data_IF_814843750824
#
_entry.id   IF_814843750824
#
_cell.length_a   1.000
_cell.length_b   1.000
_cell.length_c   1.000
_cell.angle_alpha   90.00
_cell.angle_beta   90.00
_cell.angle_gamma   90.00
#
_symmetry.space_group_name_H-M   'P 1'
#
loop_
_entity.id
_entity.type
_entity.pdbx_description
1 polymer ?
#
# COMPACT_ATOMS: atom_id res chain seq x y z
N UNK A 1 -140.75 91.93 -53.70
CA UNK A 1 -139.11 92.36 -53.40
C UNK A 1 -138.73 91.83 -52.11
N UNK A 2 -139.43 90.75 -51.51
CA UNK A 2 -138.96 89.43 -50.58
C UNK A 2 -137.87 88.52 -50.84
N UNK A 3 -137.97 88.39 -52.28
CA UNK A 3 -137.07 86.93 -52.40
C UNK A 3 -135.83 87.04 -52.81
N UNK A 4 -135.83 88.25 -53.39
CA UNK A 4 -134.41 89.15 -53.54
C UNK A 4 -133.20 89.27 -52.41
N UNK A 5 -134.26 90.05 -51.17
CA UNK A 5 -133.18 90.05 -49.80
C UNK A 5 -132.80 88.58 -49.48
N UNK A 6 -133.44 87.60 -49.15
CA UNK A 6 -132.96 86.37 -48.86
C UNK A 6 -132.28 85.58 -49.86
N UNK A 7 -132.10 85.85 -51.65
CA UNK A 7 -131.06 85.47 -52.05
C UNK A 7 -129.53 86.28 -52.00
N UNK A 8 -129.94 87.24 -51.63
CA UNK A 8 -128.24 88.54 -50.98
C UNK A 8 -128.04 88.05 -50.14
N UNK A 9 -128.63 87.72 -48.87
CA UNK A 9 -128.81 87.14 -47.60
C UNK A 9 -127.70 85.57 -47.61
N UNK A 10 -128.17 84.64 -48.03
CA UNK A 10 -128.03 83.52 -48.53
C UNK A 10 -126.17 83.79 -48.98
N UNK A 11 -125.80 84.67 -50.54
CA UNK A 11 -124.46 84.70 -50.76
C UNK A 11 -123.72 84.95 -49.95
N UNK A 12 -124.48 86.41 -49.06
CA UNK A 12 -123.41 87.01 -48.00
C UNK A 12 -123.05 86.08 -47.17
N UNK A 13 -123.72 84.99 -46.46
CA UNK A 13 -123.59 83.63 -45.87
C UNK A 13 -122.35 82.99 -46.34
N UNK A 14 -122.89 82.28 -46.92
CA UNK A 14 -121.76 81.54 -48.10
C UNK A 14 -120.01 82.55 -48.37
N UNK A 15 -120.13 83.38 -48.87
CA UNK A 15 -119.35 84.45 -48.73
C UNK A 15 -118.38 84.21 -47.44
N UNK A 16 -119.20 84.66 -46.13
CA UNK A 16 -118.70 84.61 -44.55
C UNK A 16 -117.99 83.04 -44.05
N UNK A 17 -118.58 81.69 -44.83
CA UNK A 17 -118.35 80.76 -44.55
C UNK A 17 -116.99 80.13 -44.99
N UNK A 18 -117.12 80.68 -46.74
CA UNK A 18 -115.61 80.43 -47.60
C UNK A 18 -114.58 81.31 -46.62
N UNK A 19 -114.68 82.87 -46.27
CA UNK A 19 -113.57 82.98 -45.33
C UNK A 19 -113.25 82.96 -44.17
N UNK A 20 -114.14 81.93 -43.23
CA UNK A 20 -114.27 81.36 -42.23
C UNK A 20 -113.11 79.44 -42.72
N UNK A 21 -113.26 79.34 -43.56
CA UNK A 21 -112.85 77.76 -44.16
C UNK A 21 -111.47 78.13 -44.41
N UNK A 22 -111.13 79.46 -45.70
CA UNK A 22 -109.44 80.00 -45.64
C UNK A 22 -108.91 80.50 -44.14
N UNK A 23 -109.50 81.11 -43.15
CA UNK A 23 -108.92 81.22 -42.02
C UNK A 23 -108.55 79.68 -41.58
N UNK A 24 -109.17 79.31 -41.25
CA UNK A 24 -109.08 77.76 -40.90
C UNK A 24 -107.86 76.88 -41.41
N UNK A 25 -107.88 76.67 -42.72
CA UNK A 25 -106.89 76.35 -43.26
C UNK A 25 -105.10 77.16 -42.92
N UNK A 26 -105.57 78.45 -43.19
CA UNK A 26 -104.02 78.87 -43.07
C UNK A 26 -104.07 78.67 -41.36
N UNK A 27 -104.51 78.38 -40.65
CA UNK A 27 -104.49 77.90 -38.83
C UNK A 27 -104.05 76.66 -38.92
N UNK A 28 -104.73 76.16 -39.67
CA UNK A 28 -104.15 74.79 -39.48
C UNK A 28 -102.65 74.74 -40.66
N UNK A 29 -102.35 74.77 -41.36
CA UNK A 29 -100.88 75.48 -41.95
C UNK A 29 -99.75 75.72 -41.49
N UNK A 30 -100.47 77.04 -40.36
CA UNK A 30 -99.46 77.33 -39.39
C UNK A 30 -98.96 76.39 -38.05
N UNK A 31 -100.16 75.55 -38.22
CA UNK A 31 -99.87 74.70 -37.12
C UNK A 31 -98.86 73.30 -37.50
N UNK A 32 -99.27 72.88 -38.69
CA UNK A 32 -98.33 71.80 -39.80
C UNK A 32 -96.84 72.56 -39.64
N UNK A 33 -96.63 73.94 -40.42
CA UNK A 33 -95.27 74.43 -39.77
C UNK A 33 -94.33 74.06 -38.59
N UNK A 34 -95.11 74.28 -37.69
CA UNK A 34 -95.37 74.65 -35.91
C UNK A 34 -94.36 73.41 -35.72
N UNK A 35 -95.30 72.31 -35.89
CA UNK A 35 -95.11 70.96 -35.34
C UNK A 35 -93.58 70.16 -36.37
N UNK A 36 -93.74 70.46 -37.20
CA UNK A 36 -92.54 70.52 -38.50
C UNK A 36 -91.15 70.94 -37.73
N UNK A 37 -91.39 72.28 -37.29
CA UNK A 37 -90.28 72.79 -36.61
C UNK A 37 -89.49 72.11 -34.72
N UNK A 38 -91.18 71.52 -34.12
CA UNK A 38 -90.80 71.32 -33.19
C UNK A 38 -90.18 69.48 -33.49
N UNK A 39 -90.43 68.64 -34.13
CA UNK A 39 -89.99 67.83 -34.95
C UNK A 39 -88.47 67.42 -34.94
N UNK A 40 -88.25 68.89 -35.88
CA UNK A 40 -86.93 69.25 -36.35
C UNK A 40 -85.82 69.22 -34.78
N UNK A 41 -86.23 69.85 -33.94
CA UNK A 41 -85.76 70.56 -32.62
C UNK A 41 -85.84 68.99 -31.48
N UNK A 42 -86.95 68.34 -31.59
CA UNK A 42 -86.48 67.29 -30.94
C UNK A 42 -85.85 65.87 -31.56
N UNK A 43 -85.16 65.77 -32.67
CA UNK A 43 -84.50 65.20 -33.09
C UNK A 43 -83.06 65.17 -33.10
N UNK A 44 -82.76 67.00 -33.19
CA UNK A 44 -81.35 67.43 -32.74
C UNK A 44 -81.03 67.10 -31.37
N UNK A 45 -81.81 67.10 -30.53
CA UNK A 45 -81.11 66.76 -29.26
C UNK A 45 -81.50 65.62 -28.61
N UNK A 46 -82.14 64.54 -29.31
CA UNK A 46 -82.05 63.06 -29.49
C UNK A 46 -80.76 62.51 -29.61
N UNK A 47 -80.18 62.76 -30.97
CA UNK A 47 -78.94 62.51 -31.48
C UNK A 47 -77.80 63.68 -30.63
N UNK A 48 -77.93 64.51 -30.34
CA UNK A 48 -77.07 64.88 -29.09
C UNK A 48 -76.88 64.65 -28.05
N UNK A 49 -77.59 64.00 -27.26
CA UNK A 49 -77.87 62.88 -26.12
C UNK A 49 -77.61 61.10 -26.76
N UNK A 50 -77.90 60.91 -27.71
CA UNK A 50 -77.37 59.89 -28.36
C UNK A 50 -75.81 59.57 -28.04
N UNK A 51 -75.66 61.12 -28.90
CA UNK A 51 -73.76 61.28 -29.08
C UNK A 51 -72.96 60.53 -27.77
N UNK A 52 -73.60 61.69 -26.42
CA UNK A 52 -72.81 62.11 -25.57
C UNK A 52 -73.11 60.87 -24.69
N UNK A 53 -73.85 59.88 -24.49
CA UNK A 53 -74.13 58.80 -23.98
C UNK A 53 -73.03 57.70 -24.33
N UNK A 54 -73.27 57.49 -25.72
CA UNK A 54 -71.81 56.43 -26.65
C UNK A 54 -70.39 56.86 -26.04
N UNK A 55 -70.45 58.09 -26.32
CA UNK A 55 -68.41 58.52 -26.24
C UNK A 55 -68.37 58.30 -24.79
N UNK A 56 -68.98 58.77 -23.91
CA UNK A 56 -69.23 58.27 -22.01
C UNK A 56 -68.76 57.00 -22.15
N UNK A 57 -69.56 55.71 -22.62
CA UNK A 57 -69.53 54.35 -22.34
C UNK A 57 -68.61 53.95 -23.28
N UNK A 58 -67.57 54.49 -24.24
CA UNK A 58 -66.56 54.15 -24.83
C UNK A 58 -65.45 54.38 -24.31
N UNK A 59 -65.38 56.13 -23.25
CA UNK A 59 -64.21 56.18 -22.65
C UNK A 59 -63.76 55.74 -20.79
N UNK A 60 -65.23 54.98 -20.84
CA UNK A 60 -64.66 54.56 -19.62
C UNK A 60 -64.43 53.58 -18.84
N UNK A 61 -64.52 52.48 -20.08
CA UNK A 61 -63.60 51.56 -20.12
C UNK A 61 -61.77 51.11 -19.95
N UNK A 62 -61.76 52.43 -20.85
CA UNK A 62 -60.37 52.62 -21.62
C UNK A 62 -59.49 53.85 -20.36
N UNK A 63 -60.18 54.41 -19.26
CA UNK A 63 -59.60 54.98 -18.09
C UNK A 63 -58.96 54.10 -17.09
N UNK A 64 -60.29 53.03 -16.99
CA UNK A 64 -59.89 52.53 -15.74
C UNK A 64 -58.33 51.26 -16.12
N UNK A 65 -58.51 50.62 -17.15
CA UNK A 65 -57.85 49.93 -17.70
C UNK A 65 -55.82 50.61 -17.38
N UNK A 66 -55.28 51.61 -17.79
CA UNK A 66 -54.31 52.62 -17.39
C UNK A 66 -54.31 52.32 -16.02
N UNK A 67 -55.31 53.10 -14.98
CA UNK A 67 -55.41 52.91 -13.68
C UNK A 67 -54.87 51.38 -12.82
N UNK A 68 -55.77 50.51 -13.66
CA UNK A 68 -55.56 49.09 -13.31
C UNK A 68 -53.62 48.58 -13.63
N UNK A 69 -53.07 48.90 -14.91
CA UNK A 69 -52.28 48.73 -15.10
C UNK A 69 -51.10 49.44 -14.22
N UNK A 70 -51.14 50.42 -14.12
CA UNK A 70 -50.41 51.48 -12.78
C UNK A 70 -50.35 50.82 -11.29
N UNK A 71 -51.25 50.34 -10.93
CA UNK A 71 -51.48 49.56 -10.09
C UNK A 71 -50.47 48.40 -9.50
N UNK A 72 -50.51 47.71 -11.10
CA UNK A 72 -49.90 46.26 -11.15
C UNK A 72 -48.35 46.68 -10.82
N UNK A 73 -47.89 47.55 -11.73
CA UNK A 73 -46.66 48.36 -12.13
C UNK A 73 -46.02 48.77 -10.92
N UNK A 74 -47.25 49.18 -10.13
CA UNK A 74 -46.06 49.59 -8.60
C UNK A 74 -46.18 48.42 -7.88
N UNK A 75 -47.03 47.61 -7.71
CA UNK A 75 -46.81 46.46 -7.20
C UNK A 75 -45.33 45.51 -7.32
N UNK A 76 -45.57 45.10 -8.37
CA UNK A 76 -44.53 44.51 -9.71
C UNK A 76 -43.13 45.17 -9.07
N UNK A 77 -43.05 46.48 -9.09
CA UNK A 77 -41.66 47.26 -8.59
C UNK A 77 -41.26 47.08 -7.25
N UNK A 78 -42.52 46.91 -6.10
CA UNK A 78 -42.58 46.52 -5.29
C UNK A 78 -41.93 45.55 -4.50
N UNK A 79 -42.08 44.52 -5.62
CA UNK A 79 -41.54 42.79 -5.71
C UNK A 79 -40.50 42.71 -6.28
N UNK A 80 -40.62 43.31 -7.34
CA UNK A 80 -38.82 43.60 -8.13
C UNK A 80 -37.87 44.63 -6.29
N UNK A 81 -37.84 45.18 -5.87
CA UNK A 81 -37.21 45.69 -5.10
C UNK A 81 -36.65 44.40 -3.71
N UNK A 82 -37.71 43.66 -3.69
CA UNK A 82 -37.64 42.18 -2.91
C UNK A 82 -37.07 41.26 -2.99
N UNK A 83 -37.16 41.25 -4.37
CA UNK A 83 -36.35 39.62 -5.23
C UNK A 83 -34.63 40.68 -4.83
N UNK A 84 -34.31 42.36 -5.77
CA UNK A 84 -33.34 42.13 -5.86
C UNK A 84 -32.79 42.53 -4.20
N UNK A 85 -33.27 42.43 -3.21
CA UNK A 85 -32.70 43.00 -1.66
C UNK A 85 -32.36 40.89 -1.13
N UNK A 86 -33.28 39.84 -1.81
CA UNK A 86 -33.24 38.89 -1.38
C UNK A 86 -31.89 38.02 -2.31
N UNK A 87 -31.96 38.64 -3.63
CA UNK A 87 -30.58 38.59 -4.94
C UNK A 87 -29.12 38.72 -3.64
N UNK A 88 -29.27 40.04 -3.35
CA UNK A 88 -28.04 40.40 -2.80
C UNK A 88 -27.94 39.90 -1.58
N UNK A 89 -28.55 39.14 -0.77
CA UNK A 89 -28.55 38.66 0.07
C UNK A 89 -27.85 37.61 0.57
N UNK A 90 -28.51 36.27 -1.11
CA UNK A 90 -28.12 35.12 -1.19
C UNK A 90 -26.55 35.35 -1.99
N UNK A 91 -25.80 36.29 -2.81
CA UNK A 91 -25.07 36.88 -3.09
C UNK A 91 -23.69 37.09 -2.40
N UNK A 92 -24.43 37.95 -1.23
CA UNK A 92 -23.54 38.06 0.05
C UNK A 92 -23.13 36.79 0.58
N UNK A 93 -24.27 35.98 1.07
CA UNK A 93 -23.88 34.25 1.71
C UNK A 93 -23.15 33.44 1.18
N UNK A 94 -23.32 33.59 -0.36
CA UNK A 94 -22.30 32.81 -1.50
C UNK A 94 -20.99 33.01 -1.19
N UNK A 95 -20.91 34.76 -1.03
CA UNK A 95 -19.05 34.79 -0.96
C UNK A 95 -18.74 34.85 0.33
N UNK A 96 -18.93 34.74 1.89
CA UNK A 96 -18.61 34.65 2.50
C UNK A 96 -18.50 33.06 2.72
N UNK A 97 -19.88 31.96 2.26
CA UNK A 97 -19.28 30.80 2.45
C UNK A 97 -18.12 30.15 1.18
N UNK A 98 -17.86 31.13 0.22
CA UNK A 98 -16.70 31.18 -0.81
C UNK A 98 -15.45 31.52 0.10
N UNK A 99 -15.45 32.45 0.72
CA UNK A 99 -14.09 32.59 1.57
C UNK A 99 -13.82 31.73 2.69
N UNK A 100 -15.06 31.04 3.48
CA UNK A 100 -14.71 30.48 3.98
C UNK A 100 -14.05 29.34 3.77
N UNK A 101 -14.70 28.62 2.51
CA UNK A 101 -14.16 27.60 1.97
C UNK A 101 -12.93 27.88 1.14
N UNK A 102 -12.27 28.87 1.22
CA UNK A 102 -10.59 29.19 0.46
C UNK A 102 -9.79 29.52 1.74
N UNK A 103 -10.31 29.88 3.04
CA UNK A 103 -9.40 29.68 3.92
C UNK A 103 -9.33 28.13 4.56
N UNK A 104 -10.22 27.21 4.87
CA UNK A 104 -10.28 26.17 4.99
C UNK A 104 -9.66 25.34 4.01
N UNK A 105 -9.75 25.28 2.92
CA UNK A 105 -8.50 25.25 1.77
C UNK A 105 -7.56 25.57 1.58
N UNK A 106 -7.07 26.43 2.33
CA UNK A 106 -5.66 27.35 2.73
C UNK A 106 -4.72 26.33 3.47
N UNK A 107 -5.71 26.24 4.53
CA UNK A 107 -5.67 25.51 5.96
C UNK A 107 -4.93 24.06 5.18
N UNK A 108 -5.97 23.20 4.72
CA UNK A 108 -5.90 22.06 4.15
C UNK A 108 -4.25 21.77 3.45
N UNK A 109 -3.77 22.88 2.37
CA UNK A 109 -2.74 23.50 1.53
C UNK A 109 -1.52 22.98 2.43
N UNK A 110 -1.70 23.97 3.27
CA UNK A 110 -0.61 24.35 4.09
C UNK A 110 -0.27 23.01 5.22
N UNK A 111 -1.26 22.57 5.61
CA UNK A 111 -0.98 20.80 6.54
C UNK A 111 -0.31 19.93 5.53
N UNK A 112 -0.93 19.94 4.36
CA UNK A 112 -0.22 19.20 3.00
C UNK A 112 1.31 19.06 2.98
N UNK A 113 1.74 20.81 2.97
CA UNK A 113 2.70 20.75 2.86
C UNK A 113 3.22 20.78 4.09
N UNK A 114 2.92 20.86 5.25
CA UNK A 114 4.24 20.56 6.43
C UNK A 114 4.05 18.81 6.31
N UNK A 115 2.95 18.52 6.10
CA UNK A 115 3.31 16.83 6.25
C UNK A 115 4.34 16.35 5.14
N UNK A 116 4.25 16.82 3.75
CA UNK A 116 4.86 16.70 2.82
C UNK A 116 6.92 16.99 3.03
N UNK A 117 6.80 18.03 4.21
CA UNK A 117 8.13 18.47 4.19
C UNK A 117 8.67 17.33 5.49
N UNK A 118 7.78 17.04 6.53
CA UNK A 118 8.31 15.98 7.58
C UNK A 118 8.13 14.43 7.23
N UNK A 119 7.72 14.80 6.13
CA UNK A 119 7.89 12.88 4.98
C UNK A 119 9.19 12.97 4.56
N UNK A 120 9.35 13.97 4.05
CA UNK A 120 10.78 14.24 3.38
C UNK A 120 12.56 14.00 4.23
N UNK A 121 12.07 14.91 5.92
CA UNK A 121 12.88 14.70 6.81
C UNK A 121 13.22 14.08 6.99
N UNK A 122 12.09 13.03 7.38
CA UNK A 122 11.64 12.01 8.15
C UNK A 122 12.65 10.20 6.53
N UNK A 123 12.96 10.87 5.65
CA UNK A 123 13.09 9.79 4.48
C UNK A 123 14.84 10.10 4.61
N UNK A 124 15.24 11.21 4.89
CA UNK A 124 16.48 11.74 5.45
C UNK A 124 17.00 11.27 6.17
N UNK A 125 16.46 11.10 7.24
CA UNK A 125 16.84 10.45 8.67
C UNK A 125 16.97 9.06 8.60
N UNK A 126 16.00 8.33 8.24
CA UNK A 126 16.43 6.76 7.53
C UNK A 126 17.18 6.61 6.72
N UNK A 127 17.54 6.95 5.67
CA UNK A 127 18.82 6.84 4.94
C UNK A 127 20.31 7.09 5.34
N UNK A 128 20.15 8.29 6.36
CA UNK A 128 21.27 8.24 7.52
C UNK A 128 21.68 7.16 8.23
N UNK A 129 20.44 7.20 9.07
CA UNK A 129 20.59 5.56 9.79
C UNK A 129 20.77 4.62 9.10
N UNK A 130 19.94 4.12 8.05
CA UNK A 130 20.35 2.79 7.51
C UNK A 130 22.06 3.03 6.93
N UNK A 131 22.77 4.26 6.54
CA UNK A 131 24.10 4.19 6.30
C UNK A 131 25.04 4.08 7.10
N UNK A 132 24.73 4.17 8.07
CA UNK A 132 25.29 3.88 9.76
C UNK A 132 24.97 2.80 10.07
N UNK A 133 24.44 2.03 9.84
CA UNK A 133 23.71 0.35 10.58
C UNK A 133 24.78 -0.25 9.28
N UNK A 134 24.55 -0.07 7.99
CA UNK A 134 25.26 -0.72 6.97
C UNK A 134 26.81 -0.43 7.53
N UNK A 135 27.29 0.78 7.85
CA UNK A 135 28.65 0.42 8.51
C UNK A 135 29.08 -0.32 9.47
N UNK A 136 28.18 0.08 10.54
CA UNK A 136 28.43 -0.62 11.75
C UNK A 136 28.32 -2.26 11.50
N UNK A 137 27.52 -2.93 10.55
CA UNK A 137 27.55 -4.37 10.23
C UNK A 137 28.90 -4.70 9.84
N UNK A 138 29.33 -3.93 8.94
CA UNK A 138 30.63 -4.29 8.35
C UNK A 138 31.50 -4.17 9.14
N UNK A 139 31.37 -3.27 9.83
CA UNK A 139 32.78 -3.20 11.43
C UNK A 139 32.80 -4.55 12.08
N UNK A 140 31.73 -4.95 12.49
CA UNK A 140 30.95 -6.11 13.09
C UNK A 140 31.66 -7.24 13.06
N UNK A 141 31.40 -7.40 11.26
CA UNK A 141 31.99 -8.55 10.44
C UNK A 141 32.99 -8.86 10.52
N UNK A 142 34.07 -7.63 10.26
CA UNK A 142 35.59 -7.70 10.25
C UNK A 142 35.30 -7.85 11.74
N UNK A 143 35.38 -7.83 12.78
CA UNK A 143 35.94 -7.70 14.46
C UNK A 143 35.86 -9.50 14.48
N UNK A 144 34.41 -9.61 13.78
CA UNK A 144 34.06 -11.07 13.94
C UNK A 144 35.31 -11.89 13.66
N UNK A 145 35.58 -11.80 12.16
CA UNK A 145 36.69 -12.33 11.58
C UNK A 145 38.01 -12.35 12.18
N UNK A 146 38.13 -11.38 12.68
CA UNK A 146 39.56 -11.31 13.67
C UNK A 146 39.55 -12.25 15.00
N UNK A 147 38.84 -11.74 15.29
CA UNK A 147 38.03 -13.14 16.46
C UNK A 147 38.13 -14.56 16.27
N UNK A 148 37.71 -14.89 15.40
CA UNK A 148 37.82 -16.17 14.90
C UNK A 148 39.20 -16.60 14.59
N UNK A 149 39.68 -15.64 13.78
CA UNK A 149 41.14 -16.09 13.58
C UNK A 149 42.10 -16.40 14.62
N UNK A 150 42.16 -15.56 15.82
CA UNK A 150 42.24 -15.38 17.34
C UNK A 150 42.23 -16.17 17.48
N UNK A 151 41.05 -17.13 18.00
CA UNK A 151 40.65 -18.21 18.41
C UNK A 151 41.31 -19.73 18.05
N UNK A 152 41.13 -19.62 16.48
CA UNK A 152 42.16 -20.61 16.07
C UNK A 152 43.41 -20.53 16.19
N UNK A 153 44.07 -19.63 16.55
CA UNK A 153 45.48 -19.73 16.45
C UNK A 153 45.71 -19.95 18.34
N UNK A 154 44.96 -19.38 19.47
CA UNK A 154 45.09 -19.62 20.57
C UNK A 154 44.67 -21.54 20.55
N UNK A 155 43.60 -21.99 19.82
CA UNK A 155 43.58 -23.34 19.99
C UNK A 155 44.67 -24.09 19.72
N UNK A 156 45.67 -23.70 18.31
CA UNK A 156 47.11 -24.45 18.02
C UNK A 156 48.32 -24.27 18.92
N UNK A 157 48.39 -22.62 19.82
CA UNK A 157 48.92 -22.38 21.16
C UNK A 157 48.55 -23.76 22.01
N UNK A 158 47.05 -23.51 22.30
CA UNK A 158 47.07 -24.81 23.65
C UNK A 158 47.17 -25.92 23.04
N UNK A 159 47.11 -26.41 22.17
CA UNK A 159 47.18 -27.72 21.37
C UNK A 159 49.30 -28.03 21.51
N UNK A 160 50.12 -26.78 21.05
CA UNK A 160 51.62 -27.16 21.35
C UNK A 160 52.16 -27.10 22.67
N UNK A 161 51.29 -26.08 23.71
CA UNK A 161 51.81 -26.04 25.02
C UNK A 161 51.12 -27.35 25.30
N UNK A 162 50.50 -28.05 25.53
CA UNK A 162 49.86 -29.49 25.90
C UNK A 162 50.99 -30.68 25.48
N UNK A 163 50.96 -30.26 23.83
CA UNK A 163 52.53 -31.51 23.22
C UNK A 163 53.37 -31.01 24.28
N UNK A 164 54.09 -29.65 24.62
CA UNK A 164 55.34 -30.07 25.10
C UNK A 164 55.54 -29.91 26.93
N UNK A 165 54.37 -29.83 27.05
CA UNK A 165 54.14 -30.08 28.36
C UNK A 165 54.46 -31.89 28.61
N UNK A 166 54.42 -32.46 27.94
CA UNK A 166 53.88 -34.05 27.93
C UNK A 166 55.31 -34.18 27.80
N UNK A 167 55.80 -33.69 26.47
CA UNK A 167 57.46 -34.61 26.55
C UNK A 167 58.30 -33.88 27.71
N UNK A 168 58.08 -32.71 28.28
CA UNK A 168 58.88 -31.81 29.18
C UNK A 168 58.47 -32.98 30.65
N UNK A 169 57.66 -33.70 30.82
CA UNK A 169 57.19 -34.28 31.13
C UNK A 169 57.83 -35.50 31.37
N UNK A 170 57.57 -36.14 30.15
CA UNK A 170 58.65 -37.52 29.54
C UNK A 170 60.31 -37.28 30.13
N UNK A 171 60.47 -36.03 29.20
CA UNK A 171 62.13 -35.77 29.38
C UNK A 171 62.60 -36.00 31.34
N UNK A 172 61.46 -35.33 32.19
CA UNK A 172 61.87 -35.39 33.35
C UNK A 172 61.49 -36.80 34.11
N UNK A 173 60.82 -37.90 33.73
CA UNK A 173 60.55 -38.95 33.91
C UNK A 173 61.97 -39.60 33.36
N UNK A 174 62.76 -39.42 32.21
CA UNK A 174 64.08 -40.13 31.77
C UNK A 174 65.35 -39.49 32.44
N UNK A 175 65.57 -37.99 32.79
CA UNK A 175 66.00 -37.93 34.10
C UNK A 175 66.67 -37.78 34.99
N UNK A 176 65.00 -38.38 35.77
CA UNK A 176 64.99 -39.03 37.31
C UNK A 176 65.62 -40.10 37.07
N UNK A 177 65.21 -41.15 36.22
CA UNK A 177 65.71 -42.53 35.99
C UNK A 177 66.99 -42.79 35.98
N UNK A 178 67.72 -43.64 36.80
CA UNK A 178 68.91 -43.88 36.12
C UNK A 178 69.07 -44.90 34.65
N UNK A 179 70.22 -44.70 34.59
CA UNK A 179 70.33 -45.89 32.92
C UNK A 179 69.91 -46.30 33.09
N UNK A 180 70.21 -47.77 34.19
CA UNK A 180 69.64 -49.15 34.40
C UNK A 180 67.97 -49.21 34.15
N UNK A 181 67.23 -47.97 34.82
CA UNK A 181 65.56 -48.71 34.53
C UNK A 181 65.06 -47.49 33.51
N UNK A 182 65.99 -46.87 33.02
CA UNK A 182 65.76 -46.47 31.61
C UNK A 182 65.55 -47.38 30.53
N UNK A 183 66.90 -48.06 30.64
CA UNK A 183 66.74 -49.47 29.67
C UNK A 183 65.56 -50.58 30.06
N UNK A 184 65.63 -50.40 31.11
CA UNK A 184 64.03 -51.61 31.53
C UNK A 184 62.87 -51.22 30.99
N UNK A 185 62.89 -50.05 31.11
CA UNK A 185 61.60 -49.21 31.09
C UNK A 185 60.99 -49.41 28.91
N UNK A 186 62.36 -49.17 28.41
CA UNK A 186 62.39 -49.05 27.36
C UNK A 186 62.30 -50.27 26.20
N UNK A 187 63.11 -51.65 26.98
CA UNK A 187 62.67 -52.71 26.49
C UNK A 187 61.24 -53.28 26.89
N UNK A 188 60.24 -53.14 27.99
CA UNK A 188 58.99 -53.53 28.18
C UNK A 188 57.94 -52.47 27.23
N UNK A 189 58.19 -51.46 26.58
CA UNK A 189 57.43 -50.65 25.61
C UNK A 189 57.47 -51.53 24.18
N UNK A 190 59.16 -51.89 24.14
CA UNK A 190 59.39 -52.61 22.96
C UNK A 190 58.54 -54.12 23.10
N UNK A 191 58.74 -54.26 24.01
CA UNK A 191 58.25 -55.96 24.28
C UNK A 191 57.00 -55.87 24.22
N UNK A 192 55.93 -55.20 24.92
CA UNK A 192 54.67 -54.84 24.16
C UNK A 192 54.56 -54.64 22.91
N UNK A 193 54.99 -53.81 22.08
CA UNK A 193 54.60 -53.60 21.34
C UNK A 193 54.77 -54.71 20.27
N UNK A 194 56.09 -55.26 19.89
CA UNK A 194 55.83 -56.69 19.90
C UNK A 194 55.01 -57.77 20.24
N UNK A 195 54.49 -57.65 21.04
CA UNK A 195 53.37 -58.24 21.57
C UNK A 195 51.49 -58.38 20.67
N UNK A 196 52.09 -56.69 20.50
CA UNK A 196 50.99 -56.60 19.84
C UNK A 196 50.54 -56.69 18.27
N UNK A 197 52.11 -56.56 17.62
CA UNK A 197 51.95 -57.15 16.85
C UNK A 197 52.08 -58.37 16.02
N UNK A 198 52.99 -59.17 16.99
CA UNK A 198 52.59 -60.89 16.90
C UNK A 198 51.68 -61.50 17.11
N UNK A 199 50.57 -60.63 17.46
CA UNK A 199 48.84 -60.52 18.06
C UNK A 199 48.13 -60.57 16.96
N UNK A 200 48.19 -59.53 16.36
CA UNK A 200 47.67 -58.88 15.25
C UNK A 200 47.87 -59.83 13.94
N UNK A 201 49.16 -60.29 13.71
CA UNK A 201 49.60 -61.86 12.67
C UNK A 201 49.47 -62.50 13.09
N UNK A 202 48.94 -63.18 13.91
CA UNK A 202 48.34 -64.30 14.40
C UNK A 202 46.92 -64.28 14.22
N UNK A 203 45.82 -63.22 14.68
CA UNK A 203 45.12 -63.41 14.21
C UNK A 203 44.37 -63.47 12.55
N UNK A 204 45.52 -62.41 11.52
CA UNK A 204 45.46 -62.70 10.59
C UNK A 204 45.55 -63.97 9.51
N UNK A 205 47.14 -64.78 10.45
CA UNK A 205 47.11 -65.84 10.00
C UNK A 205 46.15 -67.34 10.43
N UNK A 206 45.26 -66.70 11.50
CA UNK A 206 43.77 -67.90 11.38
C UNK A 206 42.90 -67.86 10.75
N UNK A 207 42.83 -66.49 10.18
CA UNK A 207 41.58 -66.00 8.97
C UNK A 207 42.04 -66.42 7.88
N UNK A 208 43.47 -66.28 7.37
CA UNK A 208 43.89 -66.81 6.42
C UNK A 208 43.88 -68.68 6.55
N UNK A 209 44.37 -69.16 7.22
CA UNK A 209 43.96 -70.50 7.12
C UNK A 209 42.71 -70.77 7.73
N UNK A 210 41.62 -69.83 8.03
CA UNK A 210 40.29 -70.69 8.09
C UNK A 210 40.14 -70.29 6.58
N UNK A 211 40.33 -68.95 5.95
CA UNK A 211 40.05 -68.81 3.90
C UNK A 211 40.68 -70.21 3.43
N UNK A 212 41.71 -70.55 3.42
CA UNK A 212 42.50 -71.69 2.98
C UNK A 212 42.01 -73.08 2.96
N UNK A 213 41.81 -73.44 4.35
CA UNK A 213 40.55 -74.40 4.52
C UNK A 213 39.17 -74.94 3.85
N UNK A 214 38.48 -73.27 3.84
CA UNK A 214 37.32 -73.15 3.28
C UNK A 214 37.68 -73.13 1.33
N UNK A 215 38.77 -72.98 1.07
CA UNK A 215 38.89 -73.18 -0.24
C UNK A 215 39.40 -74.99 -0.77
N UNK A 216 39.85 -75.21 0.40
CA UNK A 216 40.40 -76.92 0.31
C UNK A 216 38.69 -78.08 0.61
N UNK A 217 37.99 -77.04 1.34
CA UNK A 217 36.78 -77.98 1.13
C UNK A 217 35.71 -77.41 -0.18
N UNK A 218 36.17 -76.51 -1.00
CA UNK A 218 35.70 -76.01 -2.48
C UNK A 218 36.49 -76.90 -3.49
N UNK A 219 37.71 -77.05 -2.94
CA UNK A 219 38.47 -77.33 -4.14
C UNK A 219 39.15 -79.00 -4.33
N UNK A 220 37.93 -79.37 -3.94
CA UNK A 220 38.66 -81.19 -4.41
C UNK A 220 38.46 -81.38 -5.80
N UNK A 221 38.85 -80.67 -6.78
CA UNK A 221 38.82 -81.38 -8.03
C UNK A 221 40.13 -80.70 -9.19
N UNK A 222 40.93 -80.27 -8.24
CA UNK A 222 42.46 -79.75 -8.31
C UNK A 222 43.76 -80.26 -7.84
N UNK A 223 43.45 -81.67 -7.71
CA UNK A 223 44.74 -82.52 -7.38
C UNK A 223 45.67 -83.23 -8.31
N UNK A 224 45.66 -82.69 -9.47
CA UNK A 224 46.70 -82.73 -10.64
C UNK A 224 47.71 -81.87 -11.05
N UNK A 225 48.12 -81.00 -10.52
CA UNK A 225 49.05 -79.98 -10.99
C UNK A 225 50.09 -79.96 -9.77
N UNK A 226 50.51 -80.82 -9.00
CA UNK A 226 51.31 -80.09 -8.43
C UNK A 226 52.66 -80.80 -8.38
N UNK A 227 53.34 -81.54 -9.63
CA UNK A 227 54.74 -81.79 -10.25
C UNK A 227 55.38 -80.34 -10.79
N UNK A 228 54.48 -79.55 -10.94
CA UNK A 228 54.89 -78.29 -12.26
C UNK A 228 55.96 -77.16 -11.68
N UNK A 229 55.61 -77.37 -9.96
CA UNK A 229 56.23 -75.91 -9.37
C UNK A 229 57.58 -76.36 -8.68
N UNK A 230 57.71 -77.51 -8.15
CA UNK A 230 59.15 -77.57 -7.14
C UNK A 230 59.98 -77.57 -8.10
N UNK A 231 60.12 -77.77 -9.47
CA UNK A 231 61.32 -77.93 -10.16
C UNK A 231 61.86 -76.58 -10.56
N UNK A 232 60.80 -75.70 -10.26
CA UNK A 232 61.06 -74.43 -10.90
C UNK A 232 61.72 -73.11 -9.53
N UNK A 233 61.53 -73.90 -8.42
CA UNK A 233 62.08 -73.32 -7.23
C UNK A 233 63.63 -73.89 -6.92
N UNK A 234 64.10 -74.98 -7.44
CA UNK A 234 65.21 -75.49 -7.23
C UNK A 234 66.37 -75.01 -8.17
N UNK A 235 66.27 -74.87 -9.30
CA UNK A 235 66.76 -73.96 -10.24
C UNK A 235 67.54 -72.49 -10.15
N UNK A 236 65.99 -71.91 -9.69
CA UNK A 236 66.08 -70.34 -8.80
C UNK A 236 67.41 -70.34 -7.69
N UNK A 237 67.41 -70.95 -6.44
CA UNK A 237 67.99 -71.33 -5.63
C UNK A 237 69.48 -71.88 -5.51
N UNK A 238 69.68 -72.52 -7.18
CA UNK A 238 70.76 -72.86 -7.46
C UNK A 238 71.72 -71.70 -8.05
N UNK A 239 71.27 -71.49 -9.31
CA UNK A 239 71.59 -70.42 -9.68
C UNK A 239 71.89 -68.60 -8.67
N UNK A 240 71.78 -68.57 -7.50
CA UNK A 240 72.00 -67.22 -6.58
C UNK A 240 73.59 -68.10 -5.96
N UNK A 241 73.44 -68.81 -5.37
CA UNK A 241 74.61 -69.67 -4.70
C UNK A 241 75.47 -69.57 -6.12
N UNK A 242 76.20 -69.07 -7.12
CA UNK A 242 76.76 -69.32 -8.07
C UNK A 242 77.70 -68.22 -8.11
N UNK A 243 76.38 -66.96 -8.27
CA UNK A 243 77.04 -65.13 -7.98
C UNK A 243 77.85 -64.53 -7.49
N UNK A 244 77.62 -65.75 -5.79
CA UNK A 244 78.56 -64.86 -4.76
C UNK A 244 79.62 -64.91 -4.52
N UNK A 245 80.62 -65.20 -5.83
CA UNK A 245 82.14 -65.35 -5.39
C UNK A 245 82.77 -64.71 -6.30
N UNK A 246 82.39 -63.87 -6.89
CA UNK A 246 83.43 -63.25 -7.46
C UNK A 246 83.31 -61.88 -7.75
N UNK A 247 84.16 -60.93 -7.33
CA UNK A 247 84.31 -59.63 -7.41
C UNK A 247 83.93 -58.42 -6.25
N UNK A 248 85.04 -58.59 -5.30
CA UNK A 248 85.56 -57.60 -4.96
C UNK A 248 86.49 -56.86 -6.18
N UNK A 249 86.11 -55.37 -5.68
CA UNK A 249 86.86 -54.37 -5.78
C UNK A 249 86.35 -52.92 -7.33
N UNK A 250 86.49 -52.22 -7.23
CA UNK A 250 87.10 -51.19 -7.25
C UNK A 250 86.28 -50.09 -8.27
N UNK A 251 85.35 -48.77 -7.79
CA UNK A 251 85.83 -47.48 -8.11
C UNK A 251 85.22 -46.87 -9.29
N UNK A 252 84.09 -46.19 -9.85
CA UNK A 252 84.78 -44.75 -10.05
C UNK A 252 83.78 -43.60 -10.98
N UNK A 253 83.39 -42.89 -10.65
CA UNK A 253 82.22 -41.26 -11.01
C UNK A 253 82.25 -41.50 -12.60
N UNK A 254 80.88 -40.99 -12.26
CA UNK A 254 80.84 -39.49 -13.63
C UNK A 254 79.44 -38.73 -13.29
N UNK A 255 79.54 -37.88 -12.60
CA UNK A 255 78.84 -36.91 -13.04
C UNK A 255 78.68 -36.18 -14.36
N UNK A 256 77.92 -35.33 -15.27
CA UNK A 256 77.13 -34.18 -14.77
C UNK A 256 76.00 -33.94 -15.28
N UNK A 257 74.86 -33.05 -14.98
CA UNK A 257 74.19 -31.79 -15.51
C UNK A 257 72.69 -31.51 -16.02
N UNK A 258 71.96 -30.73 -15.22
CA UNK A 258 71.33 -29.55 -15.18
C UNK A 258 69.16 -29.88 -15.74
N UNK A 259 68.78 -29.31 -14.99
CA UNK A 259 67.48 -28.14 -15.13
C UNK A 259 66.62 -28.19 -14.38
N UNK A 260 66.78 -27.04 -13.14
CA UNK A 260 65.43 -26.04 -13.57
C UNK A 260 64.38 -25.98 -13.15
N UNK A 261 63.58 -25.57 -12.05
CA UNK A 261 62.58 -24.45 -11.87
C UNK A 261 62.30 -24.19 -10.13
N UNK A 262 61.82 -23.05 -9.77
CA UNK A 262 61.92 -22.37 -8.81
C UNK A 262 61.25 -22.21 -6.93
N UNK A 263 61.41 -21.73 -6.23
CA UNK A 263 60.95 -21.37 -4.53
C UNK A 263 60.48 -19.31 -4.99
N UNK A 264 59.08 -19.10 -4.63
CA UNK A 264 58.92 -17.98 -4.08
C UNK A 264 58.94 -17.32 -2.95
N UNK A 265 59.75 -15.98 -2.39
CA UNK A 265 60.00 -15.49 -1.74
C UNK A 265 58.83 -15.36 -0.24
N UNK A 266 59.86 -15.08 1.16
CA UNK A 266 59.01 -14.07 1.96
C UNK A 266 58.87 -12.71 1.91
N UNK A 267 57.51 -12.18 2.19
CA UNK A 267 57.11 -10.53 2.36
C UNK A 267 57.30 -10.17 3.95
N UNK A 268 58.69 -9.19 4.25
CA UNK A 268 58.09 -8.93 5.25
C UNK A 268 57.20 -6.87 5.31
N UNK A 269 56.28 -7.24 6.41
CA UNK A 269 55.75 -6.15 6.68
C UNK A 269 55.52 -5.55 7.83
N UNK A 270 55.88 -4.67 8.11
CA UNK A 270 56.31 -4.23 9.50
C UNK A 270 54.88 -3.93 10.73
N UNK A 271 54.88 -4.32 11.63
CA UNK A 271 54.01 -4.08 12.55
C UNK A 271 54.84 -2.98 13.76
N UNK A 272 54.16 -2.02 13.60
CA UNK A 272 54.47 -0.85 14.48
C UNK A 272 53.58 -1.18 16.07
N UNK A 273 54.43 -1.44 16.98
CA UNK A 273 53.84 -0.73 18.47
C UNK A 273 53.01 0.28 18.74
N UNK A 274 51.72 0.15 19.07
CA UNK A 274 51.21 1.16 20.32
C UNK A 274 50.39 0.62 21.47
N UNK A 275 51.78 0.64 22.20
CA UNK A 275 50.56 0.08 23.64
C UNK A 275 49.42 1.09 24.31
N UNK A 276 48.94 -0.10 24.92
CA UNK A 276 47.66 0.66 25.76
C UNK A 276 47.77 -0.75 26.73
N UNK A 277 47.11 0.20 28.40
CA UNK A 277 47.72 -0.85 28.98
C UNK A 277 46.59 -1.57 29.93
N UNK A 278 47.16 -2.40 31.00
CA UNK A 278 46.21 -3.54 31.55
C UNK A 278 45.27 -3.05 32.34
N UNK A 279 44.29 -3.70 32.84
CA UNK A 279 43.03 -3.64 33.96
C UNK A 279 42.56 -4.55 34.06
N UNK A 280 42.52 -5.31 35.13
CA UNK A 280 41.61 -6.32 35.95
C UNK A 280 40.26 -6.08 35.58
N UNK A 281 39.40 -7.28 35.43
CA UNK A 281 39.39 -8.14 36.25
C UNK A 281 38.91 -9.87 36.22
N UNK A 282 39.60 -10.79 37.27
CA UNK A 282 38.96 -12.28 36.95
C UNK A 282 37.21 -11.99 37.38
N UNK A 283 36.27 -12.57 36.83
CA UNK A 283 35.07 -12.90 37.38
C UNK A 283 34.94 -13.99 36.28
N UNK A 284 34.77 -15.90 37.16
CA UNK A 284 34.48 -16.97 36.94
C UNK A 284 32.55 -16.49 36.75
N UNK A 285 31.75 -16.72 35.46
CA UNK A 285 30.57 -16.70 35.43
C UNK A 285 30.53 -18.37 35.11
N UNK A 286 29.22 -18.82 35.88
CA UNK A 286 28.83 -19.97 35.45
C UNK A 286 28.17 -20.26 34.02
N UNK A 287 28.38 -21.04 33.59
CA UNK A 287 27.36 -21.76 32.40
C UNK A 287 26.12 -22.14 32.87
N UNK A 288 25.22 -21.63 32.86
CA UNK A 288 23.77 -22.18 32.57
C UNK A 288 23.10 -21.34 31.30
N UNK A 289 22.28 -22.16 30.63
CA UNK A 289 21.47 -21.86 29.26
C UNK A 289 20.33 -21.06 29.79
N UNK A 290 20.00 -20.07 29.50
CA UNK A 290 18.91 -19.35 29.63
C UNK A 290 17.65 -20.19 28.91
N UNK A 291 16.65 -20.11 30.42
CA UNK A 291 15.90 -20.51 29.56
C UNK A 291 14.80 -19.82 28.56
N UNK A 292 14.62 -20.30 27.60
CA UNK A 292 13.99 -19.78 26.13
C UNK A 292 12.61 -19.27 26.26
N UNK A 293 12.56 -17.79 27.20
CA UNK A 293 11.23 -17.22 26.98
C UNK A 293 11.72 -15.77 26.73
N UNK A 294 12.49 -15.35 26.26
CA UNK A 294 12.75 -13.69 25.85
C UNK A 294 11.45 -13.12 26.28
N UNK A 295 11.29 -11.87 26.57
CA UNK A 295 9.96 -11.28 26.64
C UNK A 295 10.25 -10.70 25.24
N UNK A 296 9.29 -10.88 24.45
CA UNK A 296 9.08 -9.86 23.22
C UNK A 296 9.42 -8.50 23.62
N UNK A 297 10.37 -8.41 22.80
CA UNK A 297 11.12 -6.75 22.66
C UNK A 297 10.23 -5.66 22.64
N UNK A 298 10.22 -4.32 23.57
CA UNK A 298 9.07 -3.26 23.96
C UNK A 298 8.54 -2.96 22.69
N UNK A 299 9.08 -3.02 21.59
CA UNK A 299 8.68 -2.54 19.99
C UNK A 299 8.00 -3.63 19.60
N UNK A 300 7.87 -5.08 19.97
CA UNK A 300 7.20 -6.00 19.32
C UNK A 300 6.05 -6.27 20.03
N UNK A 301 5.75 -5.78 21.56
CA UNK A 301 5.00 -5.71 22.17
C UNK A 301 3.85 -4.53 21.83
N UNK A 302 4.77 -3.53 21.52
CA UNK A 302 3.67 -2.13 20.99
C UNK A 302 3.19 -2.86 19.40
N UNK A 303 3.79 -3.52 18.37
CA UNK A 303 3.45 -3.56 17.74
C UNK A 303 1.94 -4.63 17.45
N UNK A 304 2.17 -5.50 18.42
CA UNK A 304 1.17 -6.54 18.74
C UNK A 304 -0.34 -5.87 19.03
N UNK A 305 0.31 -4.87 19.95
CA UNK A 305 -1.52 -4.45 20.69
C UNK A 305 -1.87 -3.32 19.50
N UNK A 306 -1.03 -2.63 18.78
CA UNK A 306 -1.43 -1.84 17.36
C UNK A 306 -1.90 -2.42 16.55
N UNK A 307 -1.43 -4.21 15.94
CA UNK A 307 -2.06 -4.84 15.10
C UNK A 307 -3.60 -4.96 16.02
N UNK A 308 -3.87 -5.44 17.22
CA UNK A 308 -5.17 -6.33 17.50
C UNK A 308 -6.55 -4.75 17.30
N UNK A 309 -5.55 -3.39 17.79
CA UNK A 309 -6.04 -2.24 17.56
C UNK A 309 -6.87 -2.61 16.01
N UNK A 310 -5.71 -2.53 14.99
CA UNK A 310 -6.48 -2.41 13.78
C UNK A 310 -7.24 -3.44 13.20
N UNK A 311 -7.09 -4.70 14.02
CA UNK A 311 -8.20 -5.56 13.74
C UNK A 311 -9.42 -5.47 14.15
N UNK A 312 -9.52 -4.61 15.37
CA UNK A 312 -11.02 -4.62 15.97
C UNK A 312 -11.62 -3.57 15.21
N UNK A 313 -10.66 -2.36 14.87
CA UNK A 313 -11.59 -1.58 13.83
C UNK A 313 -11.88 -1.49 12.66
N UNK A 314 -10.88 -2.66 12.03
CA UNK A 314 -11.76 -3.49 10.75
C UNK A 314 -12.58 -4.01 10.90
N UNK A 315 -12.93 -5.09 12.02
CA UNK A 315 -14.47 -5.72 12.57
C UNK A 315 -15.29 -4.97 12.97
N UNK A 316 -14.97 -3.81 13.35
CA UNK A 316 -16.55 -3.10 13.38
C UNK A 316 -16.61 -2.18 12.18
N UNK A 317 -15.46 -1.89 11.59
CA UNK A 317 -16.06 -1.23 9.79
C UNK A 317 -17.09 -2.43 8.85
N UNK A 318 -16.71 -3.77 9.41
CA UNK A 318 -16.83 -4.51 8.56
C UNK A 318 -18.56 -4.35 9.39
N UNK A 319 -18.47 -5.04 10.52
CA UNK A 319 -20.15 -5.14 10.77
C UNK A 319 -21.17 -3.88 10.25
N UNK A 320 -20.60 -2.68 10.56
CA UNK A 320 -21.05 -1.46 9.90
C UNK A 320 -21.63 -1.17 9.04
N UNK A 321 -21.01 -1.93 7.87
CA UNK A 321 -21.16 -2.22 6.16
C UNK A 321 -21.98 -3.10 6.35
N UNK A 322 -21.97 -4.80 6.93
CA UNK A 322 -22.92 -5.35 7.46
C UNK A 322 -24.47 -4.75 7.70
N UNK A 323 -24.30 -4.13 8.87
CA UNK A 323 -25.76 -3.08 9.12
C UNK A 323 -26.32 -2.62 8.20
N UNK A 324 -25.32 -2.05 7.41
CA UNK A 324 -26.10 -1.04 6.30
C UNK A 324 -26.57 -1.68 5.30
N UNK A 325 -26.02 -2.74 4.59
CA UNK A 325 -26.36 -3.75 3.78
C UNK A 325 -27.92 -4.18 4.08
N UNK A 326 -28.41 -5.35 5.15
CA UNK A 326 -29.41 -5.68 5.63
C UNK A 326 -30.19 -4.42 5.85
N UNK A 327 -29.92 -2.89 6.42
CA UNK A 327 -31.17 -1.72 6.16
C UNK A 327 -31.06 -1.94 5.07
N UNK A 328 -30.41 -1.65 3.55
CA UNK A 328 -30.86 -1.54 2.71
C UNK A 328 -31.79 -1.88 1.81
N UNK A 329 -31.14 -3.79 2.16
CA UNK A 329 -31.87 -5.07 1.71
C UNK A 329 -33.54 -4.77 2.71
N UNK A 330 -33.75 -4.45 3.47
CA UNK A 330 -35.04 -4.57 3.97
C UNK A 330 -35.76 -3.34 3.24
N UNK A 331 -35.27 -2.14 3.19
CA UNK A 331 -35.38 -0.90 3.05
C UNK A 331 -36.00 -1.32 1.40
N UNK A 332 -35.02 -1.96 0.66
CA UNK A 332 -35.95 -2.24 -0.68
C UNK A 332 -37.12 -3.44 -0.37
N UNK A 333 -37.13 -4.45 0.33
CA UNK A 333 -37.95 -5.42 0.61
C UNK A 333 -39.05 -4.74 0.77
N UNK A 334 -39.01 -3.68 1.87
CA UNK A 334 -40.53 -3.28 2.36
C UNK A 334 -40.87 -2.40 1.23
N UNK A 335 -40.15 -1.33 0.54
CA UNK A 335 -40.49 -0.46 -0.67
C UNK A 335 -41.25 -1.68 -1.95
N UNK A 336 -40.81 -2.86 -1.68
CA UNK A 336 -41.86 -3.46 -3.15
C UNK A 336 -42.96 -4.57 -2.19
N UNK A 337 -42.40 -4.48 -1.35
CA UNK A 337 -43.77 -5.59 -0.51
C UNK A 337 -45.08 -4.41 -0.45
N UNK A 338 -44.58 -3.15 0.34
CA UNK A 338 -45.88 -2.13 0.24
C UNK A 338 -46.39 -1.94 -1.44
N UNK A 339 -45.45 -1.44 -2.44
CA UNK A 339 -45.84 -1.66 -3.70
C UNK A 339 -46.98 -2.75 -3.96
N UNK A 340 -46.94 -3.80 -3.89
CA UNK A 340 -47.30 -5.18 -3.90
C UNK A 340 -48.93 -5.50 -3.22
N UNK A 341 -49.06 -4.73 -1.95
CA UNK A 341 -49.92 -4.78 -0.97
C UNK A 341 -50.97 -3.27 -1.70
N UNK A 342 -50.66 -2.26 -2.51
CA UNK A 342 -51.21 -1.32 -2.17
C UNK A 342 -51.33 -1.84 -4.23
N UNK A 343 -51.31 -2.55 -4.72
CA UNK A 343 -51.51 -3.23 -6.01
C UNK A 343 -52.70 -3.94 -5.77
N UNK A 344 -53.17 -4.29 -5.09
CA UNK A 344 -54.30 -5.51 -4.17
C UNK A 344 -55.39 -5.18 -3.68
N UNK A 345 -55.38 -3.71 -3.58
CA UNK A 345 -56.90 -2.49 -3.38
C UNK A 345 -57.44 -2.47 -4.06
#
# INVERSE_FOLDING_TARGET
IGEFMAMEAGFSEVKSELQSRDDLLRITEMEQLQLHRELLKIGECQNAQGNKTRLESSYSPSIKEPERKRKELFSVMQDQANHEKELNKVRSQLQEEEEYHSSEQERMRNEISDLTEELHQKEITIATVMKKAALLEKQLKTELEIKEKMLAKQQVSDIRYKAVRTENTHLKMMGDLGPEQYMSMNFTIREHSRHTSINELEYENERLQNDLAKLHVNGKSTRTNQNTYEETGRYAYQSQIKVEKNEERLTQDCEPNTSTTPPLPPLTFQIKEMTSPLISDDEVFPLSPPDMSFPASLAAQHFLLEEEKRAKELENLLNTHIDELQRYTEFTLNKYSKLKQNRHI
#
